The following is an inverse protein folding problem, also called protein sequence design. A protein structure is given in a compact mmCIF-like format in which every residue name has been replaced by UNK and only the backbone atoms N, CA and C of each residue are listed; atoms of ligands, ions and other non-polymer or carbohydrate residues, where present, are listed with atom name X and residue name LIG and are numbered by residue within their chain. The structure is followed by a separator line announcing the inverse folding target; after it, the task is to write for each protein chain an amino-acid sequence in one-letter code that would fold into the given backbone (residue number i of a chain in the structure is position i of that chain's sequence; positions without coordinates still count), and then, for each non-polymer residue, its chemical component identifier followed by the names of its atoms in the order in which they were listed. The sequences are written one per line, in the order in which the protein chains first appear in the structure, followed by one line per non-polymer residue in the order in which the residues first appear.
data_IF_169603289988
#
_entry.id   IF_169603289988
#
_cell.length_a   1.000
_cell.length_b   1.000
_cell.length_c   1.000
_cell.angle_alpha   90.00
_cell.angle_beta   90.00
_cell.angle_gamma   90.00
#
_symmetry.space_group_name_H-M   'P 1'
#
loop_
_entity.id
_entity.type
_entity.pdbx_description
1 polymer ?
#
# COMPACT_ATOMS: atom_id res chain seq x y z
N UNK A 1 5.56 18.48 24.97
CA UNK A 1 6.32 17.89 24.41
C UNK A 1 6.31 18.69 23.19
N UNK A 2 7.63 19.25 23.07
CA UNK A 2 7.45 20.48 21.81
C UNK A 2 7.84 20.18 20.56
N UNK A 3 7.79 20.99 19.53
CA UNK A 3 8.17 21.40 18.09
C UNK A 3 9.59 20.96 18.18
N UNK A 4 10.28 21.03 19.05
CA UNK A 4 11.89 21.26 18.89
C UNK A 4 12.65 19.63 19.00
N UNK A 5 11.97 18.23 18.97
CA UNK A 5 11.83 17.14 18.89
C UNK A 5 11.97 16.41 17.67
N UNK A 6 10.85 16.99 16.68
CA UNK A 6 10.61 17.09 15.70
C UNK A 6 11.44 17.37 14.55
N UNK A 7 12.29 19.04 15.02
CA UNK A 7 13.38 18.94 14.31
C UNK A 7 14.47 18.16 14.12
N UNK A 8 15.02 17.89 15.08
CA UNK A 8 16.27 16.79 15.63
C UNK A 8 15.80 15.68 14.77
N UNK A 9 14.43 14.99 14.88
CA UNK A 9 14.41 13.85 14.41
C UNK A 9 14.25 13.77 12.89
N UNK A 10 14.04 15.29 11.86
CA UNK A 10 14.08 15.28 10.67
C UNK A 10 16.03 15.04 10.39
N UNK A 11 16.56 15.74 10.82
CA UNK A 11 17.58 16.42 11.02
C UNK A 11 18.78 15.00 10.92
N UNK A 12 18.25 14.11 12.23
CA UNK A 12 18.68 12.54 11.89
C UNK A 12 18.55 11.66 10.58
N UNK A 13 16.89 11.94 10.73
CA UNK A 13 16.92 11.04 8.96
C UNK A 13 17.64 11.98 8.29
N UNK A 14 17.87 12.70 7.28
CA UNK A 14 18.03 13.64 6.28
C UNK A 14 19.71 13.11 6.43
N UNK A 15 20.61 12.87 7.54
CA UNK A 15 21.86 12.53 7.93
C UNK A 15 22.30 11.43 7.20
N UNK A 16 20.60 10.49 7.72
CA UNK A 16 20.69 8.89 7.18
C UNK A 16 21.10 8.97 5.82
N UNK A 17 20.13 9.49 5.63
CA UNK A 17 19.60 9.53 3.84
C UNK A 17 20.97 9.92 3.35
N UNK A 18 21.42 10.91 3.48
CA UNK A 18 22.88 11.42 2.79
C UNK A 18 24.04 10.38 2.84
N UNK A 19 24.12 9.88 4.10
CA UNK A 19 25.05 8.76 4.49
C UNK A 19 24.58 7.48 3.40
N UNK A 20 23.70 7.23 3.14
CA UNK A 20 23.20 5.90 2.20
C UNK A 20 23.21 6.26 0.78
N UNK A 21 23.97 7.83 0.53
CA UNK A 21 24.00 8.39 -0.80
C UNK A 21 22.90 8.32 -1.70
N UNK A 22 21.49 9.02 -0.81
CA UNK A 22 20.40 9.77 -1.70
C UNK A 22 20.40 10.69 -1.67
N UNK A 23 20.06 11.40 -2.75
CA UNK A 23 20.24 12.88 -2.83
C UNK A 23 19.76 13.49 -2.12
N UNK A 24 19.39 13.75 -1.25
CA UNK A 24 19.19 14.76 0.11
C UNK A 24 18.03 16.14 -0.60
N UNK A 25 19.09 16.79 -1.91
CA UNK A 25 18.92 17.96 -2.49
C UNK A 25 17.91 17.69 -3.27
N UNK A 26 17.70 16.27 -3.65
CA UNK A 26 16.14 16.17 -4.47
C UNK A 26 15.05 15.65 -3.65
N UNK A 27 15.38 15.65 -2.64
CA UNK A 27 14.20 15.09 -1.73
C UNK A 27 12.83 16.50 -1.96
N UNK A 28 11.48 16.21 -2.21
CA UNK A 28 10.53 17.21 -2.22
C UNK A 28 10.39 17.54 -0.72
N UNK A 29 10.53 18.49 -0.20
CA UNK A 29 10.09 18.83 1.28
C UNK A 29 8.97 19.83 0.80
N UNK A 30 8.38 20.02 1.27
CA UNK A 30 6.17 20.66 1.77
C UNK A 30 6.01 20.51 3.35
N UNK A 31 6.13 21.73 3.29
CA UNK A 31 5.58 22.28 4.91
C UNK A 31 4.24 22.30 5.14
N UNK A 32 3.03 21.99 5.89
CA UNK A 32 1.88 21.54 6.15
C UNK A 32 1.83 21.10 7.54
N UNK A 33 0.73 21.39 7.38
CA UNK A 33 -0.13 21.92 9.25
C UNK A 33 -0.25 20.39 9.68
N UNK A 34 -0.07 19.14 9.40
CA UNK A 34 -0.53 17.94 9.93
C UNK A 34 -1.85 17.52 9.93
N UNK A 35 -2.84 18.50 8.97
CA UNK A 35 -4.06 17.98 8.95
C UNK A 35 -4.54 16.95 8.17
N UNK A 36 -5.80 15.80 8.50
CA UNK A 36 -6.00 14.70 7.70
C UNK A 36 -6.39 15.15 6.39
N UNK A 37 -7.13 16.44 5.97
CA UNK A 37 -6.85 16.62 4.55
C UNK A 37 -5.51 17.24 3.74
N UNK A 38 -4.73 17.78 4.31
CA UNK A 38 -3.30 17.45 3.54
C UNK A 38 -2.40 16.29 3.57
N UNK A 39 -2.92 15.40 4.61
CA UNK A 39 -2.36 13.76 4.46
C UNK A 39 -3.12 13.27 3.27
N UNK A 40 -4.46 13.42 3.20
CA UNK A 40 -5.16 13.19 1.41
C UNK A 40 -4.43 13.78 0.58
N UNK A 41 -4.30 14.95 0.82
CA UNK A 41 -3.70 15.81 -0.96
C UNK A 41 -2.32 15.12 -1.33
N UNK A 42 -1.42 15.08 -0.16
CA UNK A 42 -0.26 14.54 -0.60
C UNK A 42 0.21 12.84 -0.66
N UNK A 43 -0.81 11.97 -0.11
CA UNK A 43 -1.32 10.87 -0.64
C UNK A 43 -1.44 10.56 -2.22
N UNK A 44 -2.48 12.10 -2.66
CA UNK A 44 -3.03 11.63 -3.62
C UNK A 44 -1.94 12.00 -5.15
N UNK A 45 -0.59 12.82 -4.70
CA UNK A 45 0.21 13.40 -5.01
C UNK A 45 1.32 11.85 -5.56
N UNK A 46 1.48 11.45 -4.68
CA UNK A 46 2.64 10.43 -3.79
C UNK A 46 2.46 8.57 -4.71
N UNK A 47 1.29 8.19 -4.82
CA UNK A 47 0.91 7.17 -5.10
C UNK A 47 0.25 7.01 -6.26
N UNK A 48 0.78 6.30 -7.65
CA UNK A 48 -0.30 5.62 -8.41
C UNK A 48 -1.52 5.16 -7.60
N UNK A 49 -2.88 5.22 -8.53
CA UNK A 49 -4.09 4.59 -7.79
C UNK A 49 -3.75 3.51 -7.29
N UNK A 50 -4.03 3.08 -6.00
CA UNK A 50 -4.07 1.74 -5.34
C UNK A 50 -4.74 0.94 -6.17
N UNK A 51 -3.95 -0.77 -6.68
CA UNK A 51 -4.88 -1.90 -6.43
C UNK A 51 -5.43 -2.20 -5.29
N UNK A 52 -6.80 -2.11 -5.25
CA UNK A 52 -7.50 -2.83 -4.09
C UNK A 52 -8.23 -4.05 -4.44
N UNK A 53 -8.38 -4.91 -3.85
CA UNK A 53 -8.97 -5.95 -2.98
C UNK A 53 -10.71 -5.75 -2.39
N UNK A 54 -11.62 -5.49 -3.00
CA UNK A 54 -12.73 -5.39 -2.26
C UNK A 54 -13.31 -6.89 -1.58
N UNK A 55 -13.40 -6.49 -0.43
CA UNK A 55 -14.33 -7.51 0.15
C UNK A 55 -15.37 -6.79 1.29
N UNK A 56 -16.75 -7.51 0.89
CA UNK A 56 -17.69 -7.48 1.55
C UNK A 56 -18.28 -7.37 3.01
N UNK A 57 -17.90 -6.69 3.27
CA UNK A 57 -17.65 -7.02 4.97
C UNK A 57 -18.72 -6.16 5.60
N UNK A 58 -19.51 -5.42 5.08
CA UNK A 58 -20.79 -5.72 5.68
C UNK A 58 -21.91 -7.13 5.66
N UNK A 59 -21.93 -7.30 5.07
CA UNK A 59 -22.39 -8.96 4.43
C UNK A 59 -21.79 -10.16 4.80
N UNK A 60 -20.35 -9.64 5.69
CA UNK A 60 -19.31 -11.02 6.37
C UNK A 60 -20.08 -10.89 7.96
N UNK A 61 -19.71 -9.33 7.88
CA UNK A 61 -20.12 -9.15 9.41
C UNK A 61 -21.63 -9.77 10.09
N UNK A 62 -22.64 -9.37 8.99
CA UNK A 62 -24.22 -9.70 9.13
C UNK A 62 -24.21 -11.02 9.36
N UNK A 63 -23.29 -12.03 8.16
CA UNK A 63 -23.18 -13.55 8.71
C UNK A 63 -22.45 -13.68 9.45
N UNK A 64 -21.36 -13.09 9.90
CA UNK A 64 -21.06 -13.98 11.34
C UNK A 64 -21.88 -13.54 12.91
N UNK A 65 -22.63 -12.81 12.67
CA UNK A 65 -23.81 -12.65 13.73
C UNK A 65 -24.69 -13.68 13.93
N UNK A 66 -25.29 -14.24 12.13
CA UNK A 66 -26.39 -15.10 11.83
C UNK A 66 -25.83 -16.21 12.37
N UNK A 67 -24.51 -16.96 12.28
CA UNK A 67 -24.06 -17.95 12.94
C UNK A 67 -23.81 -17.95 14.56
N UNK A 68 -23.65 -16.28 15.08
CA UNK A 68 -23.55 -16.74 16.62
C UNK A 68 -24.85 -16.80 17.02
N UNK A 69 -25.64 -16.61 16.42
CA UNK A 69 -27.09 -16.40 17.12
C UNK A 69 -27.65 -17.50 17.35
N UNK A 70 -27.04 -18.83 15.95
CA UNK A 70 -27.75 -19.98 15.75
C UNK A 70 -26.56 -20.69 16.88
N UNK A 71 -25.73 -20.66 16.65
CA UNK A 71 -24.36 -21.07 18.13
C UNK A 71 -25.24 -20.84 19.62
N UNK A 72 -25.83 -19.75 19.52
CA UNK A 72 -26.06 -19.26 21.18
C UNK A 72 -27.35 -19.72 21.33
N UNK A 73 -28.34 -19.40 20.69
CA UNK A 73 -29.55 -20.02 20.94
C UNK A 73 -30.26 -21.11 20.29
N UNK A 74 -29.54 -21.62 19.46
CA UNK A 74 -30.07 -22.76 18.42
C UNK A 74 -31.18 -22.18 17.45
N UNK A 75 -30.56 -21.09 16.98
CA UNK A 75 -31.88 -20.74 15.67
C UNK A 75 -30.69 -21.40 14.18
N UNK A 76 -31.76 -21.13 13.37
CA UNK A 76 -31.49 -21.77 12.01
C UNK A 76 -31.69 -21.06 11.20
N UNK A 77 -30.67 -19.62 11.38
CA UNK A 77 -30.66 -18.61 10.28
C UNK A 77 -29.60 -19.15 9.45
N UNK A 78 -29.60 -18.46 7.82
CA UNK A 78 -28.94 -19.07 6.80
C UNK A 78 -27.53 -18.33 6.62
N UNK A 79 -26.71 -18.94 6.76
CA UNK A 79 -25.10 -18.74 6.58
C UNK A 79 -24.69 -19.08 5.69
N UNK A 80 -23.76 -17.92 5.03
CA UNK A 80 -23.18 -18.23 3.47
C UNK A 80 -21.47 -18.03 4.10
N UNK A 81 -20.62 -19.18 3.57
CA UNK A 81 -19.26 -18.95 3.87
C UNK A 81 -18.28 -18.54 2.99
N UNK A 82 -19.13 -18.50 1.88
CA UNK A 82 -17.98 -17.89 0.22
C UNK A 82 -18.67 -16.51 0.25
N UNK A 83 -17.89 -15.45 -0.14
CA UNK A 83 -18.41 -14.48 -0.48
C UNK A 83 -17.44 -13.63 -1.39
N UNK A 84 -18.15 -12.92 -2.20
CA UNK A 84 -17.75 -12.83 -3.91
C UNK A 84 -16.51 -11.67 -3.44
N UNK A 85 -15.23 -11.79 -3.93
CA UNK A 85 -14.69 -11.50 -3.46
C UNK A 85 -13.67 -10.71 -4.67
N UNK A 86 -13.50 -9.27 -4.81
CA UNK A 86 -13.38 -8.73 -6.39
C UNK A 86 -11.83 -8.03 -6.08
N UNK A 87 -10.96 -7.63 -7.10
CA UNK A 87 -9.63 -7.08 -7.31
C UNK A 87 -10.11 -5.48 -8.61
N UNK A 88 -9.26 -4.75 -7.79
CA UNK A 88 -10.25 -3.83 -8.70
C UNK A 88 -8.20 -2.82 -9.40
N UNK A 89 -7.61 -3.61 -10.65
CA UNK A 89 -6.51 -3.09 -10.72
C UNK A 89 -6.51 -2.04 -11.14
N UNK A 90 -5.21 -1.32 -10.74
CA UNK A 90 -4.82 0.18 -10.99
C UNK A 90 -3.26 0.23 -10.99
N UNK A 91 -3.32 1.59 -11.67
CA UNK A 91 -1.66 1.80 -12.05
C UNK A 91 -0.29 1.28 -11.10
N UNK A 92 -0.70 0.93 -9.97
CA UNK A 92 0.34 0.52 -8.78
C UNK A 92 0.70 -0.93 -9.03
N UNK A 93 -0.05 -1.46 -9.91
CA UNK A 93 0.34 -2.82 -10.59
C UNK A 93 0.76 -2.88 -12.30
N UNK A 94 2.27 -3.37 -12.08
CA UNK A 94 2.15 -3.23 -13.44
C UNK A 94 2.61 -4.87 -13.99
N UNK A 95 2.96 -5.35 -15.02
CA UNK A 95 3.13 -6.53 -16.01
C UNK A 95 4.37 -6.20 -16.16
N UNK A 96 5.38 -7.47 -15.35
CA UNK A 96 7.07 -8.19 -15.53
C UNK A 96 6.71 -8.75 -16.95
N UNK A 97 7.78 -7.25 -17.26
CA UNK A 97 8.45 -7.88 -18.57
C UNK A 97 9.56 -8.90 -18.81
N UNK A 98 9.23 -9.88 -19.33
CA UNK A 98 10.10 -11.41 -19.55
C UNK A 98 11.59 -10.36 -20.30
N UNK A 99 12.96 -10.49 -19.46
CA UNK A 99 13.79 -10.62 -19.98
C UNK A 99 14.45 -11.60 -21.19
N UNK A 100 14.71 -11.36 -22.20
CA UNK A 100 15.00 -12.20 -23.33
C UNK A 100 16.17 -12.81 -22.83
N UNK A 101 16.80 -13.78 -22.97
CA UNK A 101 18.33 -13.97 -23.13
C UNK A 101 19.11 -13.89 -24.31
N UNK A 102 19.92 -12.99 -24.53
CA UNK A 102 20.16 -12.79 -25.69
C UNK A 102 21.47 -13.73 -25.98
N UNK A 103 21.64 -14.68 -26.21
CA UNK A 103 22.48 -15.90 -26.48
C UNK A 103 24.21 -14.80 -26.94
N UNK A 104 24.83 -14.60 -26.16
CA UNK A 104 26.11 -13.84 -26.84
C UNK A 104 26.74 -14.90 -27.66
N UNK A 105 27.15 -15.06 -28.89
CA UNK A 105 27.32 -15.87 -29.95
C UNK A 105 28.95 -15.27 -30.39
N UNK A 106 30.06 -15.53 -29.78
CA UNK A 106 31.44 -15.14 -29.67
C UNK A 106 31.58 -15.15 -31.57
N UNK A 107 32.57 -14.41 -31.59
CA UNK A 107 33.03 -14.13 -32.77
C UNK A 107 33.90 -15.19 -33.31
N UNK A 108 34.38 -15.73 -34.43
CA UNK A 108 35.09 -16.76 -34.76
C UNK A 108 36.08 -15.95 -35.88
N UNK A 109 37.62 -15.80 -35.09
CA UNK A 109 38.77 -15.61 -35.87
C UNK A 109 38.86 -16.53 -37.12
N UNK A 110 39.32 -15.77 -38.47
CA UNK A 110 39.56 -16.24 -39.58
C UNK A 110 41.01 -15.40 -40.04
#
# INVERSE_FOLDING_TARGET
MTVADNVDRIDGFMAELADAAIDTGAVWITERDFSSAQGCAAAACSAPRLTSVHIPWREMTKNGIAELLNLCYGFNRPVTRTFPVSVSLRASVAKRRRTSSRASARPADF
#
